data_IF_188560681952
#
_entry.id   IF_188560681952
#
_cell.length_a   1.000
_cell.length_b   1.000
_cell.length_c   1.000
_cell.angle_alpha   90.00
_cell.angle_beta   90.00
_cell.angle_gamma   90.00
#
_symmetry.space_group_name_H-M   'P 1'
#
loop_
_entity.id
_entity.type
_entity.pdbx_description
1 polymer ?
#
# COMPACT_ATOMS: atom_id res chain seq x y z
N UNK A 1 2.31 4.97 21.85
CA UNK A 1 3.71 4.27 21.00
C UNK A 1 3.86 5.42 19.44
N UNK A 2 5.00 6.15 19.75
CA UNK A 2 4.82 6.91 18.68
C UNK A 2 5.41 6.19 16.82
N UNK A 3 4.71 6.35 16.45
CA UNK A 3 4.85 4.65 14.69
C UNK A 3 5.53 6.23 13.64
N UNK A 4 7.11 6.06 13.94
CA UNK A 4 8.19 7.27 13.28
C UNK A 4 7.15 6.98 11.51
N UNK A 5 7.09 5.69 11.01
CA UNK A 5 6.56 5.86 9.81
C UNK A 5 4.98 6.67 9.50
N UNK A 6 4.19 6.50 10.52
CA UNK A 6 3.15 7.35 10.10
C UNK A 6 3.67 8.92 10.65
N UNK A 7 4.37 9.36 11.39
CA UNK A 7 5.02 10.66 11.48
C UNK A 7 5.28 11.12 10.22
N UNK A 8 6.13 10.59 8.98
CA UNK A 8 6.50 10.66 8.09
C UNK A 8 4.94 10.76 7.27
N UNK A 9 4.58 9.98 7.32
CA UNK A 9 3.16 9.97 6.43
C UNK A 9 2.59 10.63 6.22
N UNK A 10 2.40 11.19 7.26
CA UNK A 10 1.31 12.73 7.68
C UNK A 10 2.01 13.78 7.56
N UNK A 11 3.69 14.10 7.57
CA UNK A 11 3.91 15.34 6.72
C UNK A 11 4.07 14.80 5.19
N UNK A 12 4.33 14.06 4.59
CA UNK A 12 3.95 13.88 2.88
C UNK A 12 3.07 13.81 2.41
N UNK A 13 1.99 13.69 3.11
CA UNK A 13 0.25 13.89 2.94
C UNK A 13 0.08 15.31 2.96
N UNK A 14 0.57 16.03 4.37
CA UNK A 14 0.23 17.83 4.64
C UNK A 14 0.99 18.34 3.57
N UNK A 15 1.96 18.20 3.23
CA UNK A 15 2.86 18.58 1.88
C UNK A 15 2.28 18.69 0.49
N UNK A 16 1.40 17.32 -0.06
CA UNK A 16 1.13 16.80 -1.02
C UNK A 16 -0.38 17.81 -0.86
N UNK A 17 -1.09 17.73 0.01
CA UNK A 17 -2.21 18.38 0.11
C UNK A 17 -2.29 19.84 -0.37
N UNK A 18 -1.18 20.70 0.26
CA UNK A 18 -0.55 21.85 0.09
C UNK A 18 -0.51 22.27 -1.22
N UNK A 19 0.82 20.86 -1.77
CA UNK A 19 0.60 21.64 -3.30
C UNK A 19 0.13 21.14 -4.34
N UNK A 20 -1.38 20.98 -3.99
CA UNK A 20 -2.46 19.73 -5.26
C UNK A 20 -2.20 18.56 -5.25
N UNK A 21 -0.91 18.11 -4.96
CA UNK A 21 -0.42 16.80 -5.77
C UNK A 21 -0.88 15.86 -5.23
N UNK A 22 -1.58 15.41 -3.89
CA UNK A 22 -2.44 14.52 -3.36
C UNK A 22 -3.37 14.61 -2.96
N UNK A 23 -4.87 14.37 -2.90
CA UNK A 23 -5.88 14.71 -2.63
C UNK A 23 -5.88 14.89 -0.89
N UNK A 24 -6.66 16.35 -0.36
CA UNK A 24 -6.79 16.50 1.30
C UNK A 24 -7.65 15.08 2.30
N UNK A 25 -7.37 15.48 3.46
CA UNK A 25 -8.28 14.65 4.10
C UNK A 25 -8.21 13.26 4.50
N UNK A 26 -6.51 12.94 4.03
CA UNK A 26 -6.24 11.35 3.78
C UNK A 26 -5.47 11.41 5.52
N UNK A 27 -6.34 10.68 6.13
CA UNK A 27 -5.85 9.66 7.63
C UNK A 27 -4.32 9.06 7.58
N UNK A 28 -3.28 9.41 7.90
CA UNK A 28 -1.95 8.40 7.30
C UNK A 28 -1.91 7.14 8.40
N UNK A 29 -2.69 7.09 9.42
CA UNK A 29 -2.60 5.60 9.83
C UNK A 29 -3.82 4.48 9.40
N UNK A 30 -4.65 5.21 8.77
CA UNK A 30 -5.71 4.90 7.42
C UNK A 30 -4.89 3.99 6.38
N UNK A 31 -4.26 4.93 6.27
CA UNK A 31 -3.46 4.81 4.58
C UNK A 31 -2.17 3.94 4.97
N UNK A 32 -1.54 3.83 6.34
CA UNK A 32 -0.74 2.80 6.53
C UNK A 32 -1.37 1.34 6.45
N UNK A 33 -2.19 1.36 7.67
CA UNK A 33 -2.82 0.07 7.62
C UNK A 33 -3.48 -0.59 6.46
N UNK A 34 -4.23 0.23 5.43
CA UNK A 34 -4.21 -0.40 3.68
C UNK A 34 -3.05 -0.83 3.49
N UNK A 35 -1.96 0.13 3.29
CA UNK A 35 -0.52 -0.55 2.96
C UNK A 35 -0.46 -1.95 3.17
N UNK A 36 -0.36 -1.69 4.81
CA UNK A 36 0.00 -3.12 5.40
C UNK A 36 -0.89 -4.24 5.22
N UNK A 37 -2.48 -3.95 5.22
CA UNK A 37 -3.01 -4.77 4.71
C UNK A 37 -3.06 -5.92 3.55
N UNK A 38 -2.70 -5.01 2.69
CA UNK A 38 -2.51 -5.26 1.04
C UNK A 38 -1.14 -5.90 0.63
N UNK A 39 -0.02 -6.15 1.87
CA UNK A 39 0.87 -6.92 1.86
C UNK A 39 0.70 -8.26 2.72
N UNK A 40 0.29 -7.67 3.36
CA UNK A 40 -0.05 -8.93 4.82
C UNK A 40 -0.87 -10.00 4.18
N UNK A 41 -2.36 -9.63 3.52
CA UNK A 41 -3.16 -10.32 3.06
C UNK A 41 -2.73 -11.65 2.21
N UNK A 42 -1.88 -11.09 0.99
CA UNK A 42 -1.35 -11.24 -0.31
C UNK A 42 -0.13 -12.60 0.46
N UNK A 43 0.65 -11.95 1.25
CA UNK A 43 1.64 -12.62 1.44
C UNK A 43 1.43 -13.96 2.83
N UNK A 44 0.21 -13.94 3.52
CA UNK A 44 -0.33 -14.79 4.32
C UNK A 44 -1.04 -16.02 3.36
N UNK A 45 -1.32 -15.62 2.78
CA UNK A 45 -2.40 -16.36 1.62
C UNK A 45 -1.82 -16.98 0.79
N UNK A 46 -0.63 -16.60 -0.21
CA UNK A 46 -0.07 -17.13 -1.11
C UNK A 46 0.01 -18.44 -1.47
N UNK A 47 0.33 -19.57 -0.73
CA UNK A 47 -0.12 -20.81 -0.91
C UNK A 47 -1.82 -21.19 -1.44
N UNK A 48 -3.10 -20.41 -0.67
CA UNK A 48 -4.17 -20.72 -1.01
C UNK A 48 -4.35 -19.66 -2.22
N UNK A 49 -3.90 -19.08 -2.35
CA UNK A 49 -4.31 -18.09 -3.73
C UNK A 49 -3.56 -18.70 -5.01
N UNK A 50 -2.35 -19.40 -4.73
CA UNK A 50 -1.60 -19.67 -5.78
C UNK A 50 -2.91 -21.31 -6.41
N UNK A 51 -3.08 -21.85 -5.11
CA UNK A 51 -3.93 -22.55 -5.60
C UNK A 51 -5.16 -22.29 -5.80
N UNK A 52 -6.25 -21.62 -5.57
CA UNK A 52 -7.11 -20.75 -5.95
C UNK A 52 -6.75 -20.35 -7.52
N UNK A 53 -5.90 -19.55 -7.88
CA UNK A 53 -6.06 -18.93 -8.67
C UNK A 53 -5.00 -19.42 -9.88
N UNK A 54 -3.93 -20.66 -9.42
CA UNK A 54 -3.04 -21.61 -10.11
C UNK A 54 -2.07 -21.09 -10.97
N UNK A 55 -1.30 -20.07 -9.92
CA UNK A 55 -0.82 -19.10 -10.71
C UNK A 55 0.55 -19.25 -9.52
N UNK A 56 1.63 -18.67 -9.56
CA UNK A 56 3.17 -18.85 -8.58
C UNK A 56 2.24 -17.20 -7.92
N UNK A 57 2.80 -17.51 -6.63
CA UNK A 57 2.41 -15.77 -5.63
C UNK A 57 3.94 -15.64 -4.92
N UNK A 58 4.45 -16.53 -5.11
CA UNK A 58 5.86 -16.58 -4.42
C UNK A 58 7.74 -16.47 -4.83
N UNK A 59 7.24 -16.35 -5.91
CA UNK A 59 8.64 -16.10 -6.74
C UNK A 59 8.81 -14.53 -6.93
N UNK A 60 10.51 -13.94 -7.06
CA UNK A 60 10.68 -12.75 -7.16
C UNK A 60 9.84 -11.72 -8.35
N UNK A 61 9.33 -12.74 -9.34
CA UNK A 61 8.65 -11.80 -10.40
C UNK A 61 7.18 -11.40 -9.72
N UNK A 62 6.37 -12.43 -9.15
CA UNK A 62 5.29 -12.53 -8.72
C UNK A 62 5.18 -11.07 -7.02
N UNK A 63 6.29 -11.48 -6.82
CA UNK A 63 6.05 -10.27 -5.49
C UNK A 63 6.30 -9.21 -5.94
N UNK A 64 7.98 -8.86 -7.38
CA UNK A 64 7.83 -8.02 -7.79
C UNK A 64 6.08 -7.17 -8.35
N UNK A 65 5.86 -8.20 -9.77
CA UNK A 65 4.06 -7.43 -9.84
C UNK A 65 3.46 -7.15 -8.48
N UNK A 66 3.54 -7.99 -7.34
CA UNK A 66 2.39 -6.94 -6.45
C UNK A 66 2.79 -6.59 -5.66
N UNK A 67 4.06 -5.83 -5.65
CA UNK A 67 4.24 -4.60 -5.28
C UNK A 67 4.20 -3.07 -6.09
N UNK A 68 3.93 -3.25 -7.42
CA UNK A 68 3.82 -2.96 -8.89
C UNK A 68 2.39 -2.46 -8.29
N UNK A 69 1.73 -2.98 -8.24
CA UNK A 69 -0.06 -3.15 -8.12
C UNK A 69 -0.07 -2.75 -6.70
N UNK A 70 0.61 -2.77 -5.75
CA UNK A 70 0.10 -2.60 -4.05
C UNK A 70 0.29 -0.49 -4.72
N UNK A 71 1.67 -0.12 -5.13
CA UNK A 71 1.74 0.88 -5.57
C UNK A 71 0.93 1.87 -6.45
N UNK A 72 0.79 1.07 -7.63
CA UNK A 72 -0.62 1.84 -8.52
C UNK A 72 -1.80 1.78 -7.46
N UNK A 73 -2.19 0.79 -6.68
CA UNK A 73 -3.57 0.95 -6.17
C UNK A 73 -3.79 2.08 -4.97
N UNK A 74 -2.26 2.12 -4.30
CA UNK A 74 -1.87 3.23 -3.23
C UNK A 74 -1.77 4.25 -3.85
N UNK A 75 -1.40 5.08 -5.05
CA UNK A 75 -0.65 6.16 -5.43
C UNK A 75 -2.47 6.94 -6.04
N UNK A 76 -3.31 5.66 -6.44
CA UNK A 76 -4.04 6.17 -7.32
C UNK A 76 -5.22 6.90 -6.22
N UNK A 77 -5.46 5.63 -4.79
CA UNK A 77 -6.29 6.19 -4.25
C UNK A 77 -6.15 8.31 -3.74
N UNK A 78 -4.35 8.21 -3.59
CA UNK A 78 -4.12 9.41 -3.30
C UNK A 78 -4.33 10.98 -4.08
N UNK A 79 -4.33 10.49 -5.70
CA UNK A 79 -4.73 11.36 -6.53
C UNK A 79 -5.70 12.45 -6.52
N UNK A 80 -5.86 13.49 -6.78
CA UNK A 80 -6.68 14.85 -6.51
C UNK A 80 -8.16 14.62 -6.65
#
# INVERSE_FOLDING_TARGET
MHMPLVTTLSHQLARGAAAGTIRPGIDPVQLYISIASLGFFYLQNRYTLATIFGRTTDDPDSLAERGRHIEEVVLSYLKP
#
